data_IF_162215910499
#
_entry.id   IF_162215910499
#
_cell.length_a   1.000
_cell.length_b   1.000
_cell.length_c   1.000
_cell.angle_alpha   90.00
_cell.angle_beta   90.00
_cell.angle_gamma   90.00
#
_symmetry.space_group_name_H-M   'P 1'
#
loop_
_entity.id
_entity.type
_entity.pdbx_description
1 polymer ?
#
# COMPACT_ATOMS: atom_id res chain seq x y z
N UNK A 1 15.97 12.77 11.21
CA UNK A 1 14.85 12.45 12.40
C UNK A 1 14.53 12.57 13.72
N UNK A 2 14.06 13.60 14.48
CA UNK A 2 14.40 14.03 15.36
C UNK A 2 12.96 13.67 16.19
N UNK A 3 13.40 13.90 17.52
CA UNK A 3 11.74 13.69 18.43
C UNK A 3 10.79 14.62 17.73
N UNK A 4 10.68 15.76 17.21
CA UNK A 4 9.54 16.53 16.91
C UNK A 4 8.97 15.52 15.66
N UNK A 5 9.80 15.07 14.86
CA UNK A 5 9.60 14.24 13.47
C UNK A 5 8.76 13.10 13.75
N UNK A 6 9.23 12.60 15.35
CA UNK A 6 8.37 11.48 15.30
C UNK A 6 7.32 11.69 15.83
N UNK A 7 6.65 13.02 16.95
CA UNK A 7 5.28 13.46 17.31
C UNK A 7 4.53 13.78 16.49
N UNK A 8 4.93 14.97 15.08
CA UNK A 8 4.46 14.66 13.91
C UNK A 8 3.89 13.53 12.82
N UNK A 9 4.94 12.16 13.12
CA UNK A 9 4.32 11.34 12.19
C UNK A 9 3.42 10.20 13.09
N UNK A 10 3.41 10.64 14.50
CA UNK A 10 2.14 9.81 15.29
C UNK A 10 0.71 10.14 15.02
N UNK A 11 1.04 11.74 14.96
CA UNK A 11 -0.19 12.57 14.23
C UNK A 11 -1.01 12.05 13.17
N UNK A 12 -0.18 12.47 12.10
CA UNK A 12 0.05 12.28 10.71
C UNK A 12 -0.83 10.68 10.76
N UNK A 13 -0.08 9.97 11.72
CA UNK A 13 -1.31 7.83 11.51
C UNK A 13 -2.32 8.46 11.85
N UNK A 14 -2.50 8.89 13.09
CA UNK A 14 -3.64 8.58 14.38
C UNK A 14 -4.60 9.69 14.14
N UNK A 15 -4.58 11.07 13.99
CA UNK A 15 -5.28 11.73 14.58
C UNK A 15 -4.91 13.19 13.52
N UNK A 16 -5.06 12.94 12.18
CA UNK A 16 -4.59 13.92 11.50
C UNK A 16 -5.96 15.10 11.44
N UNK A 17 -5.60 16.52 11.62
CA UNK A 17 -6.41 16.53 11.65
C UNK A 17 -7.50 17.52 10.30
N UNK A 18 -8.99 17.01 9.99
CA UNK A 18 -9.37 17.42 9.46
C UNK A 18 -10.30 19.18 9.18
N UNK A 19 -9.18 20.35 8.85
CA UNK A 19 -9.36 21.91 9.27
C UNK A 19 -8.91 21.85 8.43
N UNK A 20 -9.49 23.37 7.80
CA UNK A 20 -8.38 24.19 6.96
C UNK A 20 -7.46 24.51 6.50
N UNK A 21 -6.60 24.55 7.69
CA UNK A 21 -5.09 24.45 7.93
C UNK A 21 -4.44 23.67 9.21
N UNK A 22 -4.62 22.16 8.23
CA UNK A 22 -3.91 21.07 9.17
C UNK A 22 -2.81 21.48 9.67
N UNK A 23 -1.54 21.65 8.94
CA UNK A 23 -0.39 21.66 9.48
C UNK A 23 -0.41 22.73 10.23
N UNK A 24 -0.86 23.94 10.39
CA UNK A 24 -0.73 25.12 11.44
C UNK A 24 -1.62 24.13 12.46
N UNK A 25 -2.88 23.20 12.62
CA UNK A 25 -3.38 22.35 14.09
C UNK A 25 -2.11 21.88 14.12
N UNK A 26 -1.49 21.12 13.67
CA UNK A 26 0.07 20.64 13.91
C UNK A 26 0.85 21.10 14.85
N UNK A 27 1.17 22.28 14.37
CA UNK A 27 1.92 23.07 14.77
C UNK A 27 1.89 23.63 15.98
N UNK A 28 0.68 24.42 16.17
CA UNK A 28 0.35 24.74 17.64
C UNK A 28 0.37 23.43 18.93
N UNK A 29 0.57 22.25 18.03
CA UNK A 29 0.53 21.43 19.43
C UNK A 29 1.90 21.07 19.80
N UNK A 30 3.21 21.38 19.53
CA UNK A 30 4.19 21.53 19.53
C UNK A 30 4.72 23.04 19.07
N UNK A 31 4.48 24.25 19.46
CA UNK A 31 5.34 25.35 19.16
C UNK A 31 5.85 25.79 18.20
N UNK A 32 5.44 25.05 16.62
CA UNK A 32 5.93 25.18 15.49
C UNK A 32 5.04 26.36 14.69
N UNK A 33 5.98 26.68 13.85
CA UNK A 33 5.02 27.91 12.49
C UNK A 33 4.58 26.37 12.03
N UNK A 34 3.38 26.88 11.12
CA UNK A 34 2.83 25.37 9.54
C UNK A 34 4.05 25.85 9.04
N UNK A 35 4.95 26.18 8.35
CA UNK A 35 6.02 26.52 7.53
C UNK A 35 7.02 25.47 8.10
N UNK A 36 7.71 25.73 9.05
CA UNK A 36 8.33 24.58 9.48
C UNK A 36 7.78 23.37 10.12
N UNK A 37 6.82 22.83 10.00
CA UNK A 37 5.90 21.77 10.11
C UNK A 37 5.76 20.92 8.20
N UNK A 38 5.61 21.74 7.57
CA UNK A 38 5.81 21.92 6.14
C UNK A 38 7.00 21.60 5.91
N UNK A 39 8.01 21.72 6.22
CA UNK A 39 9.27 21.64 5.70
C UNK A 39 9.80 19.93 6.53
N UNK A 40 9.40 20.09 7.79
CA UNK A 40 9.97 18.69 8.43
C UNK A 40 9.01 17.62 7.42
N UNK A 41 7.47 17.53 7.25
CA UNK A 41 7.15 16.42 6.39
C UNK A 41 7.85 16.60 4.86
N UNK A 42 7.91 17.47 4.33
CA UNK A 42 8.64 17.47 3.03
C UNK A 42 9.89 16.88 3.03
N UNK A 43 11.05 16.94 3.98
CA UNK A 43 11.91 16.22 4.32
C UNK A 43 12.40 15.06 4.87
N UNK A 44 11.11 14.64 5.05
CA UNK A 44 10.42 13.12 5.60
C UNK A 44 9.75 12.59 4.86
N UNK A 45 9.16 13.34 3.92
CA UNK A 45 8.99 12.57 2.20
C UNK A 45 9.89 12.18 1.50
N UNK A 46 11.03 13.32 1.03
CA UNK A 46 12.37 13.06 0.44
C UNK A 46 13.10 12.02 0.91
N UNK A 47 13.08 11.99 2.41
CA UNK A 47 13.74 10.25 3.19
C UNK A 47 13.08 9.64 2.66
N UNK A 48 11.60 9.21 2.10
CA UNK A 48 10.87 8.18 2.05
C UNK A 48 10.29 7.57 3.00
N UNK A 49 10.44 8.53 4.30
CA UNK A 49 9.58 7.81 5.70
C UNK A 49 8.25 7.99 5.46
N UNK A 50 7.93 8.93 4.92
CA UNK A 50 5.71 9.30 4.66
C UNK A 50 6.12 8.80 2.83
N UNK A 51 5.65 7.83 2.55
CA UNK A 51 5.16 6.91 1.40
C UNK A 51 4.16 8.34 0.88
N UNK A 52 3.05 9.04 1.79
CA UNK A 52 1.89 9.65 1.04
C UNK A 52 1.14 10.12 2.61
N UNK A 53 0.43 11.03 2.63
CA UNK A 53 -0.44 11.71 3.11
C UNK A 53 -2.18 11.32 2.25
N UNK A 54 -2.74 11.48 2.53
CA UNK A 54 -4.21 10.87 1.90
C UNK A 54 -4.87 9.82 2.53
N UNK A 55 -6.25 9.93 1.96
CA UNK A 55 -7.32 8.99 2.54
C UNK A 55 -7.14 7.45 2.28
N UNK A 56 -7.39 6.66 2.86
CA UNK A 56 -7.33 5.46 2.66
C UNK A 56 -9.00 4.86 2.41
N UNK A 57 -9.35 4.66 1.21
CA UNK A 57 -10.63 4.05 0.76
C UNK A 57 -10.78 3.01 0.56
N UNK A 58 -12.02 2.19 1.16
CA UNK A 58 -12.89 0.94 0.77
C UNK A 58 -12.73 1.04 -0.22
N UNK A 59 -12.31 0.28 -1.10
CA UNK A 59 -12.34 -0.60 -2.43
C UNK A 59 -13.81 -1.52 -2.09
N UNK A 60 -14.02 -2.30 -1.48
CA UNK A 60 -15.54 -3.05 -1.12
C UNK A 60 -16.66 -2.30 -1.17
N UNK A 61 -16.56 -0.88 -0.32
CA UNK A 61 -17.54 0.10 -0.78
C UNK A 61 -17.91 0.89 -2.07
N UNK A 62 -16.77 0.70 -2.58
CA UNK A 62 -16.80 1.42 -4.16
C UNK A 62 -16.92 0.72 -5.26
N UNK A 63 -17.55 -0.67 -4.38
CA UNK A 63 -17.72 -1.90 -5.90
C UNK A 63 -16.81 -2.33 -6.46
N UNK A 64 -15.82 -2.54 -5.60
CA UNK A 64 -14.40 -3.20 -6.20
C UNK A 64 -14.23 -4.22 -5.77
N UNK A 65 -14.03 -5.49 -6.31
CA UNK A 65 -13.50 -7.17 -5.70
C UNK A 65 -11.65 -6.49 -5.87
N UNK A 66 -11.65 -7.53 -4.86
CA UNK A 66 -10.22 -7.57 -4.59
C UNK A 66 -9.61 -9.12 -4.71
N UNK A 67 -8.75 -9.84 -5.26
CA UNK A 67 -8.21 -11.07 -5.07
C UNK A 67 -6.84 -11.45 -5.00
N UNK A 68 -6.24 -11.93 -3.99
CA UNK A 68 -4.78 -12.61 -3.92
C UNK A 68 -4.84 -14.01 -4.39
N UNK A 69 -4.00 -13.40 -5.53
CA UNK A 69 -3.47 -14.60 -6.53
C UNK A 69 -1.84 -15.09 -6.28
N UNK A 70 -1.63 -16.33 -6.76
CA UNK A 70 -0.17 -17.23 -6.30
C UNK A 70 -0.27 -17.79 -7.86
N UNK A 71 1.11 -18.20 -8.11
CA UNK A 71 1.58 -18.68 -9.21
C UNK A 71 3.07 -19.60 -8.82
N UNK A 72 2.89 -20.73 -9.34
CA UNK A 72 4.55 -21.50 -9.18
C UNK A 72 4.81 -20.87 -11.05
N UNK A 73 6.09 -20.33 -10.95
CA UNK A 73 7.07 -19.77 -11.90
C UNK A 73 8.24 -20.39 -11.93
N UNK A 74 8.70 -20.85 -12.87
CA UNK A 74 10.16 -21.41 -13.14
C UNK A 74 11.43 -20.41 -12.95
N UNK A 75 12.39 -20.26 -12.23
CA UNK A 75 12.93 -19.24 -11.78
C UNK A 75 13.73 -18.57 -12.71
N UNK A 76 13.64 -18.95 -14.20
CA UNK A 76 14.15 -18.25 -15.26
C UNK A 76 13.31 -17.42 -16.11
N UNK A 77 11.66 -17.82 -15.72
CA UNK A 77 10.54 -16.77 -15.55
C UNK A 77 10.18 -15.61 -14.89
N UNK A 78 11.06 -15.89 -14.02
CA UNK A 78 10.26 -14.94 -12.94
C UNK A 78 10.08 -13.24 -12.95
N UNK A 79 11.06 -12.51 -14.08
CA UNK A 79 11.36 -11.71 -14.19
C UNK A 79 10.30 -11.38 -15.29
N UNK A 80 10.01 -12.18 -16.21
CA UNK A 80 9.45 -12.25 -17.47
C UNK A 80 7.59 -12.14 -16.75
N UNK A 81 7.44 -12.91 -16.16
CA UNK A 81 6.26 -13.03 -15.31
C UNK A 81 5.80 -11.65 -14.72
N UNK A 82 6.98 -11.28 -14.23
CA UNK A 82 6.65 -10.40 -13.16
C UNK A 82 6.03 -8.73 -13.86
N UNK A 83 7.19 -8.45 -15.05
CA UNK A 83 7.09 -7.17 -15.98
C UNK A 83 5.38 -7.48 -16.52
N UNK A 84 4.84 -8.50 -17.11
CA UNK A 84 3.39 -8.89 -17.93
C UNK A 84 2.66 -8.39 -16.63
N UNK A 85 2.70 -9.10 -15.14
CA UNK A 85 2.09 -8.67 -14.31
C UNK A 85 1.35 -7.15 -13.83
N UNK A 86 2.71 -6.35 -13.62
CA UNK A 86 3.37 -5.23 -13.29
C UNK A 86 2.31 -3.99 -14.97
N UNK A 87 2.44 -4.98 -15.95
CA UNK A 87 1.78 -3.71 -16.99
C UNK A 87 -0.05 -4.00 -16.86
N UNK A 88 -0.80 -4.77 -16.05
CA UNK A 88 -2.02 -4.79 -15.63
C UNK A 88 -2.42 -3.79 -14.32
N UNK A 89 -3.14 -2.55 -15.17
CA UNK A 89 -3.44 -1.43 -13.90
C UNK A 89 -4.38 -1.95 -12.49
N UNK A 90 -5.15 -2.96 -13.16
CA UNK A 90 -5.56 -3.54 -11.12
C UNK A 90 -4.52 -4.49 -10.63
N UNK A 91 -3.23 -4.50 -11.11
CA UNK A 91 -2.39 -5.43 -9.88
C UNK A 91 -1.98 -4.24 -9.20
N UNK A 92 -2.36 -4.44 -8.02
CA UNK A 92 -1.30 -3.28 -7.32
C UNK A 92 -0.19 -3.69 -6.88
N UNK A 93 -0.17 -4.57 -6.33
CA UNK A 93 1.12 -5.48 -5.48
C UNK A 93 1.41 -6.94 -6.26
N UNK A 94 2.89 -7.05 -6.31
CA UNK A 94 3.11 -8.39 -6.73
C UNK A 94 4.80 -8.49 -6.19
N UNK A 95 4.90 -9.41 -5.63
CA UNK A 95 5.96 -10.01 -4.77
C UNK A 95 6.79 -10.81 -5.71
N UNK A 96 7.73 -11.42 -5.72
CA UNK A 96 8.93 -12.81 -5.23
C UNK A 96 9.44 -13.48 -4.12
N UNK A 97 8.45 -14.80 -3.87
CA UNK A 97 8.86 -15.23 -2.34
C UNK A 97 9.91 -16.51 -2.88
N UNK A 98 10.29 -17.14 -1.78
CA UNK A 98 11.24 -18.33 -1.49
C UNK A 98 10.27 -19.25 -1.29
N UNK A 99 9.14 -19.73 -2.03
CA UNK A 99 8.48 -20.81 -1.78
C UNK A 99 8.37 -21.02 -3.24
N UNK A 100 7.45 -22.56 -3.51
CA UNK A 100 6.84 -23.71 -4.15
C UNK A 100 5.74 -22.49 -5.57
N UNK A 101 4.98 -21.43 -4.61
CA UNK A 101 4.20 -20.31 -4.95
C UNK A 101 4.84 -19.10 -4.87
N UNK A 102 6.00 -18.81 -5.97
CA UNK A 102 6.91 -18.11 -6.24
C UNK A 102 6.77 -16.39 -6.50
N UNK A 103 5.18 -16.56 -7.22
CA UNK A 103 5.02 -14.88 -7.60
C UNK A 103 3.23 -15.02 -7.15
N UNK A 104 3.13 -13.80 -6.23
CA UNK A 104 2.06 -13.21 -5.59
C UNK A 104 2.06 -12.37 -6.00
N UNK A 105 0.54 -11.50 -6.48
CA UNK A 105 -0.21 -10.93 -6.81
C UNK A 105 -1.26 -10.11 -6.48
N UNK A 106 -1.65 -9.22 -6.16
CA UNK A 106 -3.29 -8.74 -6.05
C UNK A 106 -4.28 -7.98 -6.89
N UNK A 107 -4.89 -8.87 -7.46
CA UNK A 107 -5.71 -7.84 -8.62
C UNK A 107 -7.10 -7.53 -8.27
N UNK A 108 -7.55 -6.32 -8.25
CA UNK A 108 -8.70 -4.95 -8.60
C UNK A 108 -9.30 -5.04 -9.13
N UNK A 109 -10.23 -5.24 -9.42
CA UNK A 109 -10.92 -4.47 -10.57
C UNK A 109 -12.42 -4.51 -9.68
N UNK A 110 -13.20 -4.08 -10.57
CA UNK A 110 -15.21 -3.44 -11.42
C UNK A 110 -15.55 -4.42 -10.40
N UNK A 111 -15.59 -5.26 -11.29
CA UNK A 111 -16.49 -6.80 -10.89
C UNK A 111 -15.92 -8.20 -11.47
N UNK A 112 -16.54 -9.17 -10.40
CA UNK A 112 -16.24 -10.46 -10.71
C UNK A 112 -15.40 -10.79 -11.86
N UNK A 113 -16.40 -10.57 -12.82
CA UNK A 113 -16.58 -11.10 -14.43
C UNK A 113 -14.92 -10.40 -14.94
N UNK A 114 -15.01 -9.07 -14.62
CA UNK A 114 -13.90 -8.78 -15.18
C UNK A 114 -12.37 -9.00 -14.37
N UNK A 115 -12.53 -9.47 -13.58
CA UNK A 115 -11.56 -9.97 -12.53
C UNK A 115 -10.80 -11.56 -13.13
N UNK A 116 -12.15 -12.41 -13.47
CA UNK A 116 -11.76 -13.76 -13.66
C UNK A 116 -11.79 -13.96 -15.19
N UNK A 117 -12.18 -12.86 -16.18
CA UNK A 117 -11.63 -12.74 -17.55
C UNK A 117 -10.20 -12.35 -17.31
N UNK A 118 -9.67 -11.17 -16.92
CA UNK A 118 -8.67 -10.59 -16.34
C UNK A 118 -7.16 -12.00 -15.94
N UNK A 119 -7.85 -12.49 -15.10
CA UNK A 119 -7.07 -13.88 -14.78
C UNK A 119 -6.58 -14.81 -15.98
N UNK A 120 -7.95 -15.47 -16.79
CA UNK A 120 -7.47 -16.00 -17.82
C UNK A 120 -6.73 -15.71 -18.77
N UNK A 121 -6.80 -13.82 -19.05
CA UNK A 121 -5.74 -13.38 -19.94
C UNK A 121 -4.15 -13.47 -20.01
N UNK A 122 -4.25 -12.97 -17.72
CA UNK A 122 -3.09 -13.26 -17.67
C UNK A 122 -2.07 -14.72 -17.70
N UNK A 123 -3.22 -15.93 -17.13
CA UNK A 123 -2.52 -16.92 -17.86
C UNK A 123 -2.27 -17.54 -18.67
N UNK A 124 -2.93 -17.15 -20.01
CA UNK A 124 -2.68 -17.19 -21.27
C UNK A 124 -1.43 -16.64 -21.58
N UNK A 125 -1.11 -15.31 -21.46
CA UNK A 125 0.05 -14.67 -21.62
C UNK A 125 1.09 -14.91 -20.64
N UNK A 126 0.82 -15.64 -19.30
CA UNK A 126 2.49 -15.94 -18.51
C UNK A 126 2.48 -17.55 -19.27
N UNK A 127 1.68 -18.42 -19.42
CA UNK A 127 2.07 -19.59 -19.55
C UNK A 127 1.70 -20.35 -18.36
N UNK A 128 1.32 -20.02 -16.82
CA UNK A 128 1.65 -20.59 -15.83
C UNK A 128 -0.05 -20.37 -15.36
N UNK A 129 -0.34 -21.47 -14.40
CA UNK A 129 -1.52 -21.45 -13.54
C UNK A 129 -1.57 -20.87 -12.32
N UNK A 130 -3.00 -19.68 -12.27
CA UNK A 130 -3.23 -18.84 -11.48
C UNK A 130 -3.95 -18.98 -10.09
N UNK A 131 -3.15 -19.30 -9.02
CA UNK A 131 -4.26 -19.95 -7.87
C UNK A 131 -4.93 -18.54 -7.41
N UNK A 132 -6.18 -18.82 -7.53
CA UNK A 132 -7.02 -18.05 -6.83
C UNK A 132 -7.12 -18.08 -5.32
N UNK A 133 -7.26 -17.02 -4.52
CA UNK A 133 -7.21 -16.86 -2.68
C UNK A 133 -8.21 -15.88 -2.29
N UNK A 134 -9.29 -16.24 -2.29
CA UNK A 134 -10.42 -15.07 -2.16
C UNK A 134 -10.45 -15.24 -0.32
N UNK A 135 -10.14 -14.15 0.27
CA UNK A 135 -10.37 -13.60 1.34
C UNK A 135 -11.81 -14.37 2.00
N UNK A 136 -12.03 -15.09 3.06
CA UNK A 136 -13.04 -15.61 3.33
C UNK A 136 -13.62 -14.72 5.17
N UNK A 137 -12.21 -14.27 5.01
CA UNK A 137 -12.78 -13.30 6.70
C UNK A 137 -11.98 -12.48 6.82
N UNK A 138 -12.56 -11.01 7.06
CA UNK A 138 -11.04 -9.79 7.28
C UNK A 138 -10.98 -9.78 8.83
N UNK A 139 -9.95 -9.66 9.53
CA UNK A 139 -9.86 -9.89 10.86
C UNK A 139 -9.65 -8.78 11.10
N UNK A 140 -8.67 -7.59 10.68
CA UNK A 140 -7.35 -6.89 10.81
C UNK A 140 -6.86 -5.98 9.73
N UNK A 141 -7.62 -4.26 9.72
CA UNK A 141 -7.13 -3.74 8.07
C UNK A 141 -6.62 -2.69 8.69
N UNK A 142 -5.53 -2.25 9.78
CA UNK A 142 -5.15 -1.38 10.44
C UNK A 142 -2.95 -1.53 10.24
N UNK A 143 -2.93 -0.88 9.50
CA UNK A 143 -1.37 -0.63 9.80
C UNK A 143 -0.83 0.52 10.65
N UNK A 144 -0.54 0.54 11.38
CA UNK A 144 -0.12 1.76 12.98
C UNK A 144 1.42 1.23 13.03
N UNK A 145 2.60 2.18 12.99
CA UNK A 145 4.23 2.13 13.32
C UNK A 145 3.98 2.35 14.99
N UNK A 146 4.39 1.84 15.66
CA UNK A 146 4.68 2.22 16.92
C UNK A 146 6.45 2.94 16.51
N UNK A 147 6.39 3.79 16.55
CA UNK A 147 7.87 5.22 16.40
C UNK A 147 8.11 5.39 18.03
N UNK A 148 9.48 4.32 18.12
CA UNK A 148 10.01 4.71 18.97
C UNK A 148 10.49 6.15 19.66
N UNK A 149 10.40 6.44 20.80
CA UNK A 149 10.70 7.82 21.32
C UNK A 149 12.19 7.49 21.53
N UNK A 150 12.94 8.58 20.99
CA UNK A 150 13.75 8.13 21.19
C UNK A 150 14.74 8.48 23.03
N UNK A 151 15.56 7.85 23.26
CA UNK A 151 16.54 8.40 24.46
C UNK A 151 17.02 9.45 24.50
N UNK A 152 16.46 10.72 25.64
CA UNK A 152 16.69 11.26 25.67
C UNK A 152 18.21 12.10 26.26
#
# INVERSE_FOLDING_TARGET
MDNTDKKILQIIQHDFPLVNRPYKAIGEKFDLSEEEVLDRIIKLKNEKIIRRIGGLFSSKKLGYTSLLCAAKVKEEDTDKVAEILNSYPGITHNYKRDNEYNIWFTLISDSEETRDKTISEIESKIGYFVNKLPATKLFKLRAVFKIPEGDE
#
